data_IF_242068680470
#
_entry.id   IF_242068680470
#
_cell.length_a   1.000
_cell.length_b   1.000
_cell.length_c   1.000
_cell.angle_alpha   90.00
_cell.angle_beta   90.00
_cell.angle_gamma   90.00
#
_symmetry.space_group_name_H-M   'P 1'
#
loop_
_entity.id
_entity.type
_entity.pdbx_description
1 polymer ?
#
# COMPACT_ATOMS: atom_id res chain seq x y z
N UNK A 1 -15.84 13.63 0.40
CA UNK A 1 -15.17 12.46 1.42
C UNK A 1 -13.62 12.47 1.01
N UNK A 2 -13.09 12.37 1.92
CA UNK A 2 -11.28 12.07 1.58
C UNK A 2 -10.93 10.18 1.39
N UNK A 3 -9.71 10.04 0.94
CA UNK A 3 -9.18 8.75 0.70
C UNK A 3 -8.04 9.19 1.10
N UNK A 4 -7.68 7.82 1.82
CA UNK A 4 -6.15 7.46 2.05
C UNK A 4 -5.61 6.11 1.50
N UNK A 5 -4.01 6.84 0.71
CA UNK A 5 -3.39 5.41 0.17
C UNK A 5 -2.05 5.60 1.50
N UNK A 6 -2.40 4.12 2.01
CA UNK A 6 -1.42 3.78 3.30
C UNK A 6 -0.23 2.99 2.60
N UNK A 7 0.66 3.11 3.01
CA UNK A 7 1.94 1.85 2.24
C UNK A 7 2.60 2.04 3.61
N UNK A 8 2.64 0.43 3.63
CA UNK A 8 3.13 -0.35 4.68
C UNK A 8 4.38 -1.14 4.45
N UNK A 9 5.39 -1.00 4.85
CA UNK A 9 6.35 -1.69 4.94
C UNK A 9 7.00 -2.38 6.04
N UNK A 10 7.06 -3.98 5.86
CA UNK A 10 7.58 -4.51 6.88
C UNK A 10 8.67 -5.67 6.68
N UNK A 11 9.42 -5.99 7.66
CA UNK A 11 9.99 -7.46 7.35
C UNK A 11 9.36 -8.60 8.86
N UNK A 12 10.22 -9.69 9.22
CA UNK A 12 9.22 -10.13 9.87
C UNK A 12 9.63 -10.04 11.38
N UNK A 13 10.01 -8.73 11.66
CA UNK A 13 9.93 -8.31 13.06
C UNK A 13 9.65 -6.84 13.41
N UNK A 14 9.22 -6.37 12.11
CA UNK A 14 9.20 -4.78 12.13
C UNK A 14 7.89 -4.66 10.97
N UNK A 15 7.64 -2.97 11.29
CA UNK A 15 6.52 -2.68 10.38
C UNK A 15 6.20 -1.60 10.49
N UNK A 16 6.18 -0.74 9.43
CA UNK A 16 6.49 0.37 9.55
C UNK A 16 5.40 1.61 8.18
N UNK A 17 4.38 2.47 8.93
CA UNK A 17 3.62 3.46 7.75
C UNK A 17 4.40 4.33 7.15
N UNK A 18 4.50 4.29 5.62
CA UNK A 18 5.70 5.23 5.03
C UNK A 18 4.67 6.44 5.23
N UNK A 19 5.53 7.84 5.54
CA UNK A 19 4.56 8.72 5.77
C UNK A 19 5.41 9.90 4.84
N UNK A 20 4.98 10.62 4.57
CA UNK A 20 3.43 11.51 5.54
C UNK A 20 2.72 10.10 4.03
N UNK A 21 1.25 9.87 4.95
CA UNK A 21 0.53 9.32 3.99
C UNK A 21 -0.03 10.49 3.40
N UNK A 22 -0.76 9.66 2.00
CA UNK A 22 -1.47 10.59 1.45
C UNK A 22 -3.05 10.09 0.95
N UNK A 23 -3.21 11.43 1.03
CA UNK A 23 -4.96 11.76 1.15
C UNK A 23 -5.62 12.32 -0.23
N UNK A 24 -6.29 12.25 -1.03
CA UNK A 24 -6.94 12.34 -2.02
C UNK A 24 -8.70 13.00 -1.87
N UNK A 25 -8.96 14.27 -2.51
CA UNK A 25 -10.71 14.19 -2.14
C UNK A 25 -11.24 13.79 -3.29
N UNK A 26 -10.39 13.20 -4.23
CA UNK A 26 -11.44 12.46 -5.87
C UNK A 26 -10.82 11.11 -5.31
N UNK A 27 -12.19 10.33 -5.61
CA UNK A 27 -11.59 8.58 -5.68
C UNK A 27 -10.93 8.13 -7.18
N UNK A 28 -10.65 9.19 -8.41
CA UNK A 28 -10.34 9.02 -9.46
C UNK A 28 -8.24 9.04 -8.98
N UNK A 29 -8.32 10.66 -8.53
CA UNK A 29 -7.42 10.97 -8.33
C UNK A 29 -6.52 10.14 -7.00
N UNK A 30 -7.12 9.22 -6.06
CA UNK A 30 -7.16 8.29 -5.22
C UNK A 30 -6.50 7.16 -5.40
N UNK A 31 -7.27 6.81 -6.20
CA UNK A 31 -7.06 5.34 -7.82
C UNK A 31 -5.74 5.50 -8.08
N UNK A 32 -5.61 6.60 -8.62
CA UNK A 32 -4.49 6.91 -9.91
C UNK A 32 -2.95 6.56 -8.63
N UNK A 33 -3.00 7.40 -7.29
CA UNK A 33 -1.95 7.30 -6.64
C UNK A 33 -1.96 5.69 -5.94
N UNK A 34 -2.51 5.26 -5.87
CA UNK A 34 -3.26 3.45 -5.13
C UNK A 34 -2.32 2.97 -6.36
N UNK A 35 -2.40 3.16 -7.31
CA UNK A 35 -2.07 2.18 -8.54
C UNK A 35 -0.25 2.88 -8.46
N UNK A 36 0.00 3.87 -8.91
CA UNK A 36 0.84 4.31 -8.55
C UNK A 36 1.90 3.75 -7.56
N UNK A 37 1.15 3.93 -6.65
CA UNK A 37 1.99 3.15 -4.84
C UNK A 37 2.49 1.54 -5.43
N UNK A 38 1.09 1.09 -5.80
CA UNK A 38 1.48 -0.17 -5.97
C UNK A 38 2.36 -0.75 -6.84
N UNK A 39 2.40 -0.04 -8.22
CA UNK A 39 3.29 -0.19 -8.93
C UNK A 39 4.92 -0.30 -8.28
N UNK A 40 4.99 0.62 -7.77
CA UNK A 40 6.51 0.51 -6.86
C UNK A 40 6.77 -0.30 -5.86
N UNK A 41 5.75 -0.76 -5.35
CA UNK A 41 5.43 -1.63 -4.30
C UNK A 41 5.83 -3.20 -4.85
N UNK A 42 5.49 -2.99 -6.02
CA UNK A 42 5.57 -4.57 -6.93
C UNK A 42 6.98 -5.21 -7.18
N UNK A 43 7.84 -3.94 -7.45
CA UNK A 43 9.39 -3.66 -7.60
C UNK A 43 10.17 -3.80 -6.63
N UNK A 44 9.64 -3.36 -5.36
CA UNK A 44 10.45 -3.10 -3.90
C UNK A 44 11.21 -4.66 -3.36
N UNK A 45 12.50 -3.84 -3.08
CA UNK A 45 13.28 -4.72 -2.32
C UNK A 45 12.43 -5.20 -0.84
N UNK A 46 11.44 -4.25 -0.26
CA UNK A 46 10.99 -4.95 1.30
C UNK A 46 10.25 -6.67 1.25
N UNK A 47 10.63 -6.74 2.26
CA UNK A 47 10.31 -8.32 1.99
C UNK A 47 8.59 -8.54 2.72
N UNK A 48 7.93 -7.74 2.84
CA UNK A 48 6.38 -7.27 2.94
C UNK A 48 6.36 -5.96 2.27
N UNK A 49 5.35 -5.45 1.62
CA UNK A 49 5.26 -4.21 0.99
C UNK A 49 3.58 -4.20 0.66
N UNK A 50 2.92 -3.67 1.39
CA UNK A 50 0.99 -3.36 1.03
C UNK A 50 0.88 -2.34 1.13
N UNK A 51 -0.09 -1.98 0.48
CA UNK A 51 -0.82 -0.50 -0.23
C UNK A 51 -2.42 -0.93 0.00
N UNK A 52 -3.34 -0.20 0.80
CA UNK A 52 -4.06 0.25 1.29
C UNK A 52 -5.50 1.14 0.82
N UNK A 53 -5.83 1.23 0.47
CA UNK A 53 -7.07 2.57 -0.08
C UNK A 53 -8.13 2.63 0.54
N UNK A 54 -8.17 3.85 1.82
CA UNK A 54 -9.29 3.79 2.83
C UNK A 54 -10.28 5.05 2.18
N UNK A 55 -11.27 5.10 2.58
CA UNK A 55 -11.98 6.22 2.61
C UNK A 55 -12.14 7.09 4.13
N UNK A 56 -12.61 7.87 4.28
CA UNK A 56 -12.77 8.55 5.64
C UNK A 56 -13.73 8.09 6.55
N UNK A 57 -14.15 7.19 6.30
CA UNK A 57 -15.03 6.39 7.14
C UNK A 57 -14.15 5.00 7.66
N UNK A 58 -13.07 4.73 7.05
CA UNK A 58 -11.74 3.68 7.37
C UNK A 58 -12.51 2.65 6.69
N UNK A 59 -12.94 2.54 5.78
CA UNK A 59 -13.38 1.38 5.03
C UNK A 59 -12.54 1.08 3.20
N UNK A 60 -11.79 0.11 3.89
CA UNK A 60 -11.40 -0.44 2.32
C UNK A 60 -11.75 -0.01 0.75
N UNK A 61 -11.64 0.81 0.01
CA UNK A 61 -12.24 1.02 -1.37
C UNK A 61 -11.83 0.11 -2.15
N UNK A 62 -10.64 -0.68 -2.19
CA UNK A 62 -9.81 -1.77 -2.73
C UNK A 62 -9.46 -2.78 -1.92
N UNK A 63 -9.89 -3.89 -2.32
CA UNK A 63 -9.11 -5.16 -1.83
C UNK A 63 -7.65 -4.83 -1.30
N UNK A 64 -7.11 -4.75 -0.23
CA UNK A 64 -5.92 -4.92 -0.13
C UNK A 64 -4.87 -5.56 -0.82
N UNK A 65 -3.63 -5.03 -1.27
CA UNK A 65 -3.16 -5.77 -2.02
C UNK A 65 -1.12 -5.55 -1.01
N UNK A 66 -0.68 -6.93 -0.81
CA UNK A 66 0.45 -6.97 -0.62
C UNK A 66 1.36 -7.90 -1.01
N UNK A 67 2.72 -7.23 -1.22
CA UNK A 67 3.59 -7.82 -2.28
C UNK A 67 4.33 -8.62 -1.30
N UNK A 68 5.01 -10.30 -1.55
CA UNK A 68 6.03 -10.45 -0.46
C UNK A 68 7.12 -10.97 -1.93
N UNK A 69 8.20 -10.22 -1.08
CA UNK A 69 9.62 -10.16 -1.99
C UNK A 69 10.63 -11.01 -1.28
N UNK A 70 10.54 -10.80 0.42
CA UNK A 70 11.79 -11.41 0.95
C UNK A 70 11.82 -12.81 1.43
N UNK A 71 10.53 -13.73 0.92
CA UNK A 71 10.67 -14.83 1.36
C UNK A 71 11.62 -15.77 1.02
N UNK A 72 11.51 -16.68 1.93
CA UNK A 72 12.36 -17.81 1.41
C UNK A 72 12.30 -18.09 0.33
N UNK A 73 11.88 -17.84 -0.18
CA UNK A 73 11.59 -18.14 -1.74
C UNK A 73 10.62 -18.00 -2.43
N UNK A 74 10.83 -17.64 -2.85
CA UNK A 74 10.35 -18.22 -3.21
C UNK A 74 9.96 -17.67 -4.50
N UNK A 75 9.61 -18.22 -4.64
CA UNK A 75 9.30 -18.17 -5.17
C UNK A 75 8.75 -17.77 -5.90
N UNK A 76 8.84 -17.45 -6.12
CA UNK A 76 7.99 -17.56 -6.81
C UNK A 76 8.22 -17.53 -7.50
#
# INVERSE_FOLDING_TARGET
MKYFIIEIQATEDTATVVTPIQSESSIFAAESKYHQTLAAAAISPVPYHSVVLLDSLGRAVKEPECYIHGGSGSEE
#
